data_IF_159809280466
#
_entry.id   IF_159809280466
#
_cell.length_a   1.000
_cell.length_b   1.000
_cell.length_c   1.000
_cell.angle_alpha   90.00
_cell.angle_beta   90.00
_cell.angle_gamma   90.00
#
_symmetry.space_group_name_H-M   'P 1'
#
loop_
_entity.id
_entity.type
_entity.pdbx_description
1 polymer ?
#
# COMPACT_ATOMS: atom_id res chain seq x y z
N UNK A 1 -14.37 -6.78 -5.67
CA UNK A 1 -15.25 -6.69 -5.60
C UNK A 1 -15.73 -5.14 -4.91
N UNK A 2 -17.06 -4.41 -4.96
CA UNK A 2 -17.71 -3.25 -4.35
C UNK A 2 -18.67 -3.85 -3.51
N UNK A 3 -19.23 -3.43 -2.53
CA UNK A 3 -20.15 -3.38 -1.98
C UNK A 3 -20.64 -2.14 -0.90
N UNK A 4 -21.82 -1.82 -0.07
CA UNK A 4 -22.13 -0.53 0.41
C UNK A 4 -20.97 -0.41 1.92
N UNK A 5 -20.42 0.43 1.81
CA UNK A 5 -19.28 0.74 2.67
C UNK A 5 -18.71 2.30 2.77
N UNK A 6 -17.97 2.64 3.80
CA UNK A 6 -16.66 3.65 3.43
C UNK A 6 -15.83 3.69 2.82
N UNK A 7 -14.93 4.81 2.04
CA UNK A 7 -13.74 4.65 1.61
C UNK A 7 -12.55 4.47 2.77
N UNK A 8 -11.30 4.49 2.34
CA UNK A 8 -10.59 2.86 2.89
C UNK A 8 -9.89 4.37 3.97
N UNK A 9 -9.31 5.57 3.07
CA UNK A 9 -8.92 6.59 3.37
C UNK A 9 -9.68 7.55 4.98
N UNK A 10 -11.51 7.43 4.62
CA UNK A 10 -12.33 7.62 5.76
C UNK A 10 -12.19 6.98 7.02
N UNK A 11 -12.10 5.79 6.55
CA UNK A 11 -12.38 4.61 7.87
C UNK A 11 -10.74 5.02 8.56
N UNK A 12 -9.70 4.83 7.63
CA UNK A 12 -8.32 5.10 8.42
C UNK A 12 -8.33 6.42 9.29
N UNK A 13 -8.69 7.83 8.28
CA UNK A 13 -9.37 8.65 9.16
C UNK A 13 -10.09 8.59 10.85
N UNK A 14 -10.65 7.75 10.54
CA UNK A 14 -11.88 7.54 11.93
C UNK A 14 -11.10 6.86 12.57
N UNK A 15 -10.30 5.65 12.54
CA UNK A 15 -9.99 5.22 13.27
C UNK A 15 -8.67 6.02 14.28
N UNK A 16 -7.90 6.86 12.91
CA UNK A 16 -6.79 7.70 13.75
C UNK A 16 -7.35 8.30 14.66
N UNK A 17 -8.55 9.31 14.11
CA UNK A 17 -8.78 10.32 15.30
C UNK A 17 -9.81 9.51 16.14
N UNK A 18 -10.09 8.43 16.23
CA UNK A 18 -11.11 8.02 17.70
C UNK A 18 -10.71 6.47 18.38
N UNK A 19 -8.94 6.23 18.01
CA UNK A 19 -8.65 5.11 18.34
C UNK A 19 -7.39 5.22 19.59
N UNK A 20 -7.02 4.72 20.42
CA UNK A 20 -5.22 4.71 20.82
C UNK A 20 -5.04 3.48 20.71
N UNK A 21 -5.26 2.03 20.60
CA UNK A 21 -4.98 1.12 20.71
C UNK A 21 -5.48 0.41 19.66
N UNK A 22 -4.12 -0.61 19.76
CA UNK A 22 -4.49 -1.79 18.57
C UNK A 22 -5.90 -2.35 18.40
N UNK A 23 -6.58 -2.41 19.85
CA UNK A 23 -7.46 -3.45 20.18
C UNK A 23 -8.95 -2.37 19.93
N UNK A 24 -8.54 -0.59 20.49
CA UNK A 24 -9.76 0.01 19.51
C UNK A 24 -9.80 -0.09 18.56
N UNK A 25 -8.70 -0.22 17.52
CA UNK A 25 -8.80 -0.03 16.04
C UNK A 25 -9.47 -1.20 15.49
N UNK A 26 -9.24 -2.51 16.14
CA UNK A 26 -9.57 -3.80 15.53
C UNK A 26 -10.94 -3.58 15.78
N UNK A 27 -11.64 -3.48 16.83
CA UNK A 27 -13.18 -3.01 17.14
C UNK A 27 -13.94 -2.07 16.01
N UNK A 28 -13.13 -1.04 15.36
CA UNK A 28 -13.59 -0.12 14.13
C UNK A 28 -13.64 -0.42 13.44
N UNK A 29 -12.41 -1.87 12.81
CA UNK A 29 -12.50 -2.22 11.16
C UNK A 29 -13.57 -3.54 11.59
N UNK A 30 -13.52 -4.05 12.15
CA UNK A 30 -14.49 -5.11 13.09
C UNK A 30 -16.20 -4.12 11.91
N UNK A 31 -16.64 -3.14 12.57
CA UNK A 31 -17.80 -3.13 13.08
C UNK A 31 -18.28 -1.65 11.32
N UNK A 32 -16.76 -0.92 11.33
CA UNK A 32 -17.21 0.11 10.23
C UNK A 32 -17.16 -0.52 8.73
N UNK A 33 -18.23 -0.35 7.84
CA UNK A 33 -18.51 -1.29 6.38
C UNK A 33 -17.26 -0.56 5.78
N UNK A 34 -16.63 -1.74 5.03
CA UNK A 34 -15.38 -0.85 3.80
C UNK A 34 -16.11 -1.08 2.65
N UNK A 35 -16.14 -0.29 1.80
CA UNK A 35 -16.75 -0.50 -0.23
C UNK A 35 -16.17 -1.67 -0.43
N UNK A 36 -14.49 -0.95 -0.67
CA UNK A 36 -13.73 -2.59 -1.29
C UNK A 36 -13.16 -3.18 -0.22
N UNK A 37 -12.56 -4.61 -0.29
CA UNK A 37 -11.70 -5.04 0.90
C UNK A 37 -9.52 -4.48 0.76
N UNK A 38 -9.15 -4.51 1.89
CA UNK A 38 -8.58 -3.56 1.99
C UNK A 38 -7.12 -4.48 2.61
N UNK A 39 -6.24 -4.31 2.84
CA UNK A 39 -5.16 -4.97 3.82
C UNK A 39 -4.50 -3.70 4.92
N UNK A 40 -4.68 -3.77 6.17
CA UNK A 40 -4.76 -2.96 7.19
C UNK A 40 -3.09 -3.46 8.31
N UNK A 41 -2.18 -3.00 8.14
CA UNK A 41 -1.41 -2.87 9.74
C UNK A 41 -1.73 -1.82 10.38
N UNK A 42 -1.92 -2.46 11.74
CA UNK A 42 -2.41 -1.29 13.02
C UNK A 42 -1.40 -1.19 14.14
N UNK A 43 -0.69 -0.21 14.66
CA UNK A 43 0.28 -0.28 15.48
C UNK A 43 -0.10 0.46 16.51
N UNK A 44 0.33 0.53 18.08
CA UNK A 44 -0.23 1.65 18.61
C UNK A 44 1.48 2.17 20.07
N UNK A 45 1.44 2.86 20.38
CA UNK A 45 2.23 3.29 21.07
C UNK A 45 3.04 2.59 22.39
N UNK A 46 1.85 1.26 22.23
CA UNK A 46 2.31 0.06 23.64
C UNK A 46 3.41 -0.67 22.96
N UNK A 47 3.50 -0.59 21.86
CA UNK A 47 4.41 -1.59 20.93
C UNK A 47 3.10 -2.66 20.16
N UNK A 48 2.01 -3.12 20.73
CA UNK A 48 0.99 -3.59 20.03
C UNK A 48 0.97 -3.46 18.58
N UNK A 49 1.10 -4.64 17.75
CA UNK A 49 0.65 -4.14 16.64
C UNK A 49 -0.15 -5.66 15.71
N UNK A 50 -1.27 -5.43 14.80
CA UNK A 50 -1.85 -6.10 14.08
C UNK A 50 -2.19 -6.00 12.57
N UNK A 51 -1.67 -7.38 11.51
CA UNK A 51 -2.02 -7.25 10.89
C UNK A 51 -3.90 -7.75 10.33
N UNK A 52 -4.47 -7.28 9.18
CA UNK A 52 -5.75 -7.43 9.20
C UNK A 52 -6.39 -7.08 7.85
N UNK A 53 -7.08 -8.23 7.37
CA UNK A 53 -8.08 -7.92 5.95
C UNK A 53 -9.07 -7.42 6.58
N UNK A 54 -9.98 -6.14 5.70
CA UNK A 54 -11.09 -5.85 6.04
C UNK A 54 -11.32 -6.38 4.33
N UNK A 55 -13.06 -6.94 4.84
CA UNK A 55 -13.19 -7.30 3.49
C UNK A 55 -14.96 -6.18 3.08
N UNK A 56 -15.19 -6.35 1.85
CA UNK A 56 -16.13 -5.22 0.58
C UNK A 56 -17.53 -5.52 1.92
N UNK A 57 -18.12 -4.88 2.49
CA UNK A 57 -19.54 -4.50 3.24
C UNK A 57 -19.34 -4.82 4.58
N UNK A 58 -18.13 -4.97 5.22
CA UNK A 58 -17.86 -4.64 6.44
C UNK A 58 -17.16 -6.47 6.63
N UNK A 59 -16.55 -6.35 7.88
CA UNK A 59 -16.24 -7.42 8.33
C UNK A 59 -14.34 -7.30 8.83
N UNK A 60 -13.96 -7.95 9.49
CA UNK A 60 -12.17 -7.97 9.47
C UNK A 60 -11.83 -9.35 9.91
N UNK A 61 -10.69 -9.88 9.48
CA UNK A 61 -10.07 -10.85 10.28
C UNK A 61 -8.12 -10.18 10.14
N UNK A 62 -7.85 -10.73 11.44
CA UNK A 62 -6.53 -10.54 11.95
C UNK A 62 -5.99 -11.60 11.42
N UNK A 63 -4.93 -11.43 10.80
CA UNK A 63 -3.70 -12.39 10.22
C UNK A 63 -2.82 -12.78 11.55
N UNK A 64 -2.02 -14.26 10.84
CA UNK A 64 -1.21 -14.52 12.32
C UNK A 64 0.45 -13.93 11.69
N UNK A 65 0.52 -13.04 10.80
CA UNK A 65 2.08 -12.67 10.96
C UNK A 65 1.53 -11.33 10.56
N UNK A 66 2.44 -10.37 10.73
CA UNK A 66 2.54 -8.74 10.47
C UNK A 66 2.61 -7.85 9.10
N UNK A 67 2.04 -8.81 8.01
CA UNK A 67 2.83 -8.31 6.62
C UNK A 67 0.89 -8.01 5.89
N UNK A 68 1.25 -7.38 5.11
CA UNK A 68 0.11 -6.76 4.15
C UNK A 68 0.82 -6.60 2.73
N UNK A 69 0.32 -7.31 1.66
CA UNK A 69 0.73 -6.49 0.07
C UNK A 69 -0.70 -6.45 -0.52
N UNK A 70 -0.78 -6.78 -1.76
CA UNK A 70 -1.99 -6.32 -2.14
C UNK A 70 -2.77 -7.48 -2.67
N UNK A 71 -2.93 -8.93 -2.19
CA UNK A 71 -3.63 -9.70 -1.54
C UNK A 71 -4.59 -10.27 -0.52
N UNK A 72 -5.73 -10.93 -0.47
CA UNK A 72 -6.30 -11.29 0.53
C UNK A 72 -5.72 -13.00 0.66
N UNK A 73 -6.10 -13.54 1.98
CA UNK A 73 -5.56 -14.70 2.08
C UNK A 73 -6.77 -15.49 2.21
N UNK A 74 -7.95 -15.70 1.97
CA UNK A 74 -9.56 -15.77 1.81
C UNK A 74 -9.73 -16.90 0.31
N UNK A 75 -8.05 -16.78 -0.27
CA UNK A 75 -8.22 -18.01 -1.46
C UNK A 75 -9.07 -16.95 -2.79
N UNK A 76 -9.19 -15.98 -2.73
CA UNK A 76 -9.85 -14.93 -4.00
C UNK A 76 -8.62 -14.75 -4.58
N UNK A 77 -8.91 -14.59 -5.94
CA UNK A 77 -7.72 -13.82 -7.20
C UNK A 77 -7.72 -12.76 -6.85
N UNK A 78 -6.04 -12.10 -6.27
CA UNK A 78 -5.94 -10.78 -6.21
C UNK A 78 -5.75 -10.21 -7.58
N UNK A 79 -5.87 -8.82 -7.78
CA UNK A 79 -6.07 -8.10 -8.83
C UNK A 79 -4.69 -8.02 -9.33
N UNK A 80 -4.44 -8.05 -10.76
CA UNK A 80 -2.95 -7.66 -11.25
C UNK A 80 -1.90 -8.31 -10.02
N UNK A 81 -2.56 -9.52 -9.89
CA UNK A 81 -1.11 -9.95 -8.95
C UNK A 81 0.30 -10.27 -9.53
N UNK A 82 0.55 -10.96 -10.82
CA UNK A 82 1.59 -10.90 -11.58
C UNK A 82 1.86 -9.47 -11.80
N UNK A 83 1.54 -8.46 -11.88
CA UNK A 83 2.04 -7.03 -12.31
C UNK A 83 2.59 -6.84 -10.75
N UNK A 84 1.46 -6.50 -9.73
CA UNK A 84 2.11 -6.28 -8.88
C UNK A 84 3.18 -7.11 -7.71
N UNK A 85 3.40 -8.42 -8.53
CA UNK A 85 3.73 -9.71 -7.63
C UNK A 85 4.05 -9.61 -6.36
N UNK A 86 2.80 -9.89 -6.06
CA UNK A 86 2.10 -9.72 -4.85
C UNK A 86 2.89 -10.43 -3.41
N UNK A 87 2.41 -12.08 -4.30
CA UNK A 87 2.91 -12.86 -3.20
C UNK A 87 4.70 -13.53 -3.20
N UNK A 88 5.34 -12.66 -4.05
CA UNK A 88 6.68 -12.89 -4.13
C UNK A 88 7.31 -11.70 -3.08
N UNK A 89 6.77 -10.58 -3.00
CA UNK A 89 6.77 -9.18 -2.10
C UNK A 89 6.02 -10.15 -0.48
N UNK A 90 5.22 -10.60 -0.55
CA UNK A 90 4.79 -11.12 0.76
C UNK A 90 5.65 -12.40 1.35
N UNK A 91 6.10 -13.43 0.42
CA UNK A 91 7.09 -14.45 0.98
C UNK A 91 8.19 -13.30 1.20
N UNK A 92 9.07 -12.31 0.61
CA UNK A 92 9.97 -11.58 1.05
C UNK A 92 9.86 -11.27 2.33
N UNK A 93 8.60 -10.35 2.92
CA UNK A 93 8.42 -10.02 4.19
C UNK A 93 8.41 -11.00 5.27
N UNK A 94 7.89 -11.67 4.69
CA UNK A 94 8.01 -13.31 6.26
C UNK A 94 9.20 -13.65 5.90
N UNK A 95 10.09 -13.49 5.28
CA UNK A 95 11.59 -14.30 5.77
C UNK A 95 12.51 -13.26 6.73
N UNK A 96 12.04 -11.81 5.97
CA UNK A 96 12.20 -10.88 7.26
C UNK A 96 11.88 -10.92 8.20
N UNK A 97 10.75 -10.82 8.67
CA UNK A 97 10.25 -11.08 9.92
C UNK A 97 10.66 -12.43 10.75
N UNK A 98 11.02 -13.66 9.82
CA UNK A 98 11.30 -15.01 10.63
C UNK A 98 12.79 -14.59 10.94
N UNK A 99 13.73 -14.05 9.94
CA UNK A 99 15.36 -13.78 10.42
C UNK A 99 15.31 -12.54 11.41
N UNK A 100 14.26 -11.89 12.18
CA UNK A 100 14.37 -11.09 13.02
C UNK A 100 15.40 -9.78 12.84
N UNK A 101 15.27 -9.34 11.72
CA UNK A 101 15.55 -8.03 11.24
C UNK A 101 15.70 -6.77 12.32
N UNK A 102 16.54 -6.54 12.71
CA UNK A 102 16.23 -5.33 13.64
C UNK A 102 15.99 -4.58 13.04
N UNK A 103 14.90 -3.20 13.73
CA UNK A 103 14.26 -2.14 13.04
C UNK A 103 14.93 -1.39 12.59
N UNK A 104 16.06 -1.14 12.91
CA UNK A 104 17.28 -0.28 12.28
C UNK A 104 17.56 -0.38 10.58
N UNK A 105 18.00 -2.06 10.70
CA UNK A 105 18.08 -2.69 9.33
C UNK A 105 16.70 -2.61 8.23
N UNK A 106 15.25 -2.56 8.98
CA UNK A 106 14.24 -3.04 7.61
C UNK A 106 14.05 -1.59 7.52
N UNK A 107 14.31 -1.06 7.21
CA UNK A 107 13.85 0.25 6.08
C UNK A 107 14.77 -0.48 5.10
N UNK A 108 16.12 -0.66 5.35
CA UNK A 108 16.79 -1.25 4.17
C UNK A 108 16.40 -1.80 3.32
N UNK A 109 15.52 -2.58 3.68
CA UNK A 109 15.12 -3.86 2.75
C UNK A 109 13.62 -3.15 1.75
N UNK A 110 13.12 -2.35 2.63
CA UNK A 110 12.30 -1.42 1.79
C UNK A 110 12.49 -0.60 0.56
N UNK A 111 13.90 -0.20 0.65
CA UNK A 111 14.36 0.90 -0.10
C UNK A 111 15.15 -0.21 -1.07
N UNK A 112 14.79 -1.18 -1.59
CA UNK A 112 15.73 -2.15 -2.37
C UNK A 112 14.47 -3.10 -3.03
N UNK A 113 14.56 -3.82 -4.42
CA UNK A 113 14.05 -4.72 -5.06
C UNK A 113 13.72 -6.12 -3.55
N UNK A 114 13.23 -7.14 -3.32
CA UNK A 114 11.57 -6.85 -4.59
C UNK A 114 10.25 -5.89 -4.04
N UNK A 115 10.93 -5.01 -2.68
CA UNK A 115 9.63 -4.02 -1.99
C UNK A 115 10.01 -2.83 -3.06
N UNK A 116 11.02 -2.43 -3.21
CA UNK A 116 10.84 -1.11 -3.77
C UNK A 116 10.60 -1.34 -5.10
N UNK A 117 9.66 -0.62 -6.16
CA UNK A 117 9.58 -0.92 -7.56
C UNK A 117 9.64 0.20 -8.02
N UNK A 118 10.11 0.07 -9.48
CA UNK A 118 10.63 1.09 -10.69
C UNK A 118 9.96 1.52 -11.33
N UNK A 119 8.87 0.98 -12.02
CA UNK A 119 8.27 1.08 -13.32
C UNK A 119 7.54 1.99 -13.24
N UNK A 120 7.78 3.15 -13.08
CA UNK A 120 6.79 4.48 -13.25
C UNK A 120 6.16 4.48 -14.25
N UNK A 121 6.38 4.26 -15.56
CA UNK A 121 6.58 3.92 -16.89
C UNK A 121 5.13 3.53 -17.13
N UNK A 122 5.15 2.09 -16.21
CA UNK A 122 4.16 1.22 -16.20
C UNK A 122 2.76 1.66 -15.33
N UNK A 123 2.90 2.78 -14.53
CA UNK A 123 1.96 3.10 -13.58
C UNK A 123 1.86 2.12 -12.31
N UNK A 124 3.58 1.74 -12.05
CA UNK A 124 3.79 0.80 -10.73
C UNK A 124 4.97 1.30 -10.22
N UNK A 125 5.51 2.52 -9.19
CA UNK A 125 6.16 2.66 -8.63
C UNK A 125 6.28 2.55 -6.83
N UNK A 126 6.97 2.57 -6.64
CA UNK A 126 7.33 3.09 -5.29
C UNK A 126 7.51 4.20 -5.00
N UNK A 127 6.65 5.39 -4.79
CA UNK A 127 6.86 6.68 -4.16
C UNK A 127 7.63 7.08 -3.34
N UNK A 128 7.41 6.51 -1.97
CA UNK A 128 8.23 6.50 -0.56
C UNK A 128 8.39 5.44 -0.26
N UNK A 129 8.87 5.38 0.72
CA UNK A 129 8.89 4.24 1.93
C UNK A 129 8.00 4.99 3.46
N UNK A 130 7.49 4.59 4.12
CA UNK A 130 7.13 5.54 5.57
C UNK A 130 7.54 4.71 6.28
N UNK A 131 8.34 4.69 7.31
CA UNK A 131 9.01 4.20 8.51
C UNK A 131 7.99 4.88 9.73
N UNK A 132 7.40 3.81 10.60
CA UNK A 132 6.52 4.88 11.67
C UNK A 132 6.83 4.32 12.98
N UNK A 133 7.47 4.74 14.05
CA UNK A 133 7.93 4.86 15.43
C UNK A 133 6.78 5.39 16.29
N UNK A 134 5.43 4.27 16.57
CA UNK A 134 4.58 4.83 17.14
C UNK A 134 4.95 5.14 18.55
N UNK A 135 5.82 4.43 19.50
CA UNK A 135 6.68 4.71 20.63
C UNK A 135 6.84 6.23 21.11
N UNK A 136 7.73 6.77 19.79
CA UNK A 136 8.59 7.51 19.61
C UNK A 136 7.54 8.79 19.38
N UNK A 137 6.35 8.69 18.47
CA UNK A 137 5.21 9.75 17.66
C UNK A 137 6.39 10.27 16.79
N UNK A 138 7.15 9.37 16.12
CA UNK A 138 7.53 9.97 14.78
C UNK A 138 7.72 9.10 13.48
N UNK A 139 7.54 9.70 12.32
CA UNK A 139 7.47 9.39 10.77
C UNK A 139 8.75 9.59 10.37
N UNK A 140 9.10 8.81 9.72
CA UNK A 140 10.61 9.41 8.66
C UNK A 140 9.79 8.87 6.99
N UNK A 141 9.90 9.58 6.20
CA UNK A 141 9.68 9.22 5.22
C UNK A 141 10.88 9.45 4.55
N UNK A 142 11.24 7.98 3.25
CA UNK A 142 12.45 7.78 2.68
C UNK A 142 12.50 7.56 1.18
N UNK A 143 13.11 8.45 0.45
CA UNK A 143 13.28 8.48 -0.64
C UNK A 143 15.04 7.86 -1.50
N UNK A 144 15.42 8.08 -2.66
CA UNK A 144 16.50 7.28 -2.94
C UNK A 144 17.53 7.90 -2.00
N UNK A 145 17.70 9.40 -2.26
CA UNK A 145 18.86 10.46 -2.15
C UNK A 145 18.35 11.60 -0.62
N UNK A 146 16.88 11.30 -0.25
CA UNK A 146 16.28 12.40 0.44
C UNK A 146 15.73 11.81 1.53
N UNK A 147 15.68 11.88 2.92
CA UNK A 147 14.93 11.65 4.11
C UNK A 147 13.92 12.79 4.32
N UNK A 148 12.87 13.18 5.16
CA UNK A 148 12.06 13.93 5.98
C UNK A 148 11.21 13.27 7.06
N UNK A 149 11.77 13.40 8.33
CA UNK A 149 11.65 13.40 9.19
C UNK A 149 10.36 14.07 10.11
N UNK A 150 9.29 13.25 10.60
CA UNK A 150 8.29 14.57 11.10
C UNK A 150 7.99 13.74 12.68
N UNK A 151 7.44 14.53 13.17
CA UNK A 151 7.23 14.18 15.02
C UNK A 151 5.72 14.64 15.02
N UNK A 152 4.69 13.99 15.61
CA UNK A 152 3.66 14.80 16.49
C UNK A 152 3.87 15.48 17.31
N UNK A 153 5.02 15.76 18.27
CA UNK A 153 5.58 16.66 19.27
C UNK A 153 5.85 18.02 18.51
N UNK A 154 6.54 17.84 17.27
CA UNK A 154 6.95 18.87 17.06
C UNK A 154 6.75 19.15 14.87
N UNK A 155 5.10 18.97 15.03
CA UNK A 155 5.14 18.61 13.40
C UNK A 155 5.36 19.89 12.61
N UNK A 156 5.96 19.97 11.59
CA UNK A 156 5.82 20.78 10.61
C UNK A 156 5.12 20.78 9.75
N UNK A 157 4.72 21.81 8.53
CA UNK A 157 4.07 21.74 7.56
C UNK A 157 5.03 21.73 6.98
N UNK A 158 4.99 20.76 5.19
CA UNK A 158 5.68 21.13 3.89
C UNK A 158 5.48 20.57 3.53
N UNK A 159 6.37 20.73 2.35
CA UNK A 159 6.55 20.41 0.83
C UNK A 159 7.62 19.75 0.13
N UNK A 160 7.76 18.76 -0.55
CA UNK A 160 8.63 18.36 -1.38
C UNK A 160 8.06 18.15 -2.87
N UNK A 161 9.19 18.33 -3.97
CA UNK A 161 9.17 18.06 -5.60
C UNK A 161 9.86 16.84 -5.53
N UNK A 162 9.49 15.41 -5.50
CA UNK A 162 9.81 14.48 -5.73
C UNK A 162 9.87 13.87 -7.83
N UNK A 163 10.71 13.84 -8.38
CA UNK A 163 10.77 13.67 -9.46
C UNK A 163 11.34 11.86 -9.83
N UNK A 164 10.49 11.09 -10.31
CA UNK A 164 10.44 9.87 -10.54
C UNK A 164 10.67 9.41 -12.20
N UNK A 165 11.55 8.88 -12.68
CA UNK A 165 12.13 8.28 -13.84
C UNK A 165 12.90 9.44 -14.62
N UNK A 166 14.41 9.91 -14.31
CA UNK A 166 14.84 10.10 -15.35
C UNK A 166 16.56 9.64 -15.49
N UNK A 167 16.65 8.85 -16.52
CA UNK A 167 17.83 8.44 -17.19
C UNK A 167 17.80 7.84 -18.27
N UNK A 168 18.13 8.50 -19.51
CA UNK A 168 18.00 8.16 -20.87
C UNK A 168 16.28 8.03 -21.37
N UNK A 169 16.08 9.01 -22.17
CA UNK A 169 15.51 8.75 -23.36
C UNK A 169 16.07 7.31 -24.43
N UNK A 170 16.36 6.12 -23.40
CA UNK A 170 16.30 5.19 -24.17
C UNK A 170 15.04 4.83 -24.86
N UNK A 171 14.99 4.59 -26.26
CA UNK A 171 13.51 4.60 -27.36
C UNK A 171 12.63 3.55 -26.56
N UNK A 172 11.60 4.07 -26.04
CA UNK A 172 10.34 3.06 -25.58
C UNK A 172 10.34 1.99 -26.21
N UNK A 173 10.59 0.49 -25.22
CA UNK A 173 10.47 -0.65 -26.00
C UNK A 173 8.70 -0.22 -25.68
N UNK A 174 8.04 -0.50 -27.15
CA UNK A 174 6.92 -0.13 -27.21
C UNK A 174 5.66 -0.90 -25.78
N UNK A 175 5.68 -0.36 -24.61
CA UNK A 175 4.83 -1.15 -23.48
C UNK A 175 3.66 -1.38 -23.91
N UNK A 176 2.96 -2.19 -24.11
CA UNK A 176 1.46 -2.64 -24.39
C UNK A 176 0.40 -1.98 -25.10
N UNK A 177 0.43 -0.62 -24.79
CA UNK A 177 0.06 0.79 -25.10
C UNK A 177 -1.53 0.78 -24.52
N UNK A 178 -1.21 0.32 -23.03
CA UNK A 178 -2.13 0.57 -22.14
C UNK A 178 -2.21 2.33 -21.42
N UNK A 179 -2.81 2.78 -21.51
CA UNK A 179 -3.07 4.13 -20.63
C UNK A 179 -3.54 4.07 -19.61
N UNK A 180 -2.83 3.58 -18.31
CA UNK A 180 -2.49 3.52 -16.85
C UNK A 180 -2.76 4.77 -16.30
N UNK A 181 -2.57 5.90 -16.90
CA UNK A 181 -3.01 7.21 -16.52
C UNK A 181 -4.60 7.30 -16.10
N UNK A 182 -5.31 7.11 -17.27
CA UNK A 182 -6.70 7.17 -17.51
C UNK A 182 -7.23 6.17 -16.14
N UNK A 183 -6.72 4.87 -16.84
CA UNK A 183 -6.99 4.24 -15.29
C UNK A 183 -6.93 4.07 -13.80
N UNK A 184 -5.91 5.07 -13.87
CA UNK A 184 -5.45 5.61 -12.01
C UNK A 184 -6.57 6.61 -12.02
N UNK A 185 -7.16 7.38 -12.95
CA UNK A 185 -7.95 8.32 -12.73
C UNK A 185 -9.68 8.50 -12.26
N UNK A 186 -9.77 6.66 -13.13
CA UNK A 186 -11.16 6.33 -13.34
C UNK A 186 -11.65 5.61 -11.78
N UNK A 187 -10.18 4.90 -11.66
CA UNK A 187 -10.51 4.48 -10.31
C UNK A 187 -10.36 5.18 -9.13
N UNK A 188 -9.72 6.29 -9.21
CA UNK A 188 -9.86 7.78 -7.92
C UNK A 188 -11.37 8.18 -8.44
N UNK A 189 -11.88 8.31 -9.49
CA UNK A 189 -13.45 8.81 -9.25
C UNK A 189 -14.48 7.51 -8.69
N UNK A 190 -14.00 6.25 -8.30
CA UNK A 190 -14.89 5.24 -8.17
C UNK A 190 -15.54 4.49 -9.30
N UNK A 191 -14.81 5.14 -10.32
CA UNK A 191 -15.25 3.87 -11.33
C UNK A 191 -14.95 2.61 -11.17
N UNK A 192 -15.12 1.69 -11.69
CA UNK A 192 -14.18 0.09 -11.95
C UNK A 192 -14.60 0.00 -13.40
N UNK A 193 -13.52 0.65 -13.88
CA UNK A 193 -13.45 0.58 -15.81
C UNK A 193 -12.44 -1.01 -16.03
N UNK A 194 -12.90 -2.09 -16.40
CA UNK A 194 -12.30 -2.50 -16.90
C UNK A 194 -11.25 -1.84 -18.20
N UNK A 195 -10.25 -2.55 -17.62
CA UNK A 195 -8.90 -1.81 -17.86
C UNK A 195 -8.59 -2.47 -19.19
N UNK A 196 -8.83 -3.37 -19.69
CA UNK A 196 -8.97 -3.62 -21.23
C UNK A 196 -9.45 -3.06 -22.48
N UNK A 197 -10.27 -1.83 -21.70
CA UNK A 197 -11.08 -0.62 -22.40
C UNK A 197 -9.74 0.16 -22.81
N UNK A 198 -8.80 0.37 -22.20
CA UNK A 198 -7.31 0.97 -23.01
C UNK A 198 -6.48 0.39 -23.02
N UNK A 199 -6.85 -0.71 -23.91
CA UNK A 199 -6.26 -1.22 -24.76
C UNK A 199 -5.94 -0.64 -26.42
N UNK A 200 -5.42 -0.56 -26.75
CA UNK A 200 -5.02 -0.11 -28.32
C UNK A 200 -6.11 -0.96 -28.89
N UNK A 201 -6.95 -0.10 -30.32
CA UNK A 201 -7.63 -0.78 -30.51
C UNK A 201 -7.27 -1.94 -31.73
N UNK A 202 -7.70 -2.90 -31.37
CA UNK A 202 -6.76 -4.48 -32.54
C UNK A 202 -6.00 -5.51 -31.55
N UNK A 203 -5.23 -5.49 -30.14
CA UNK A 203 -4.63 -6.10 -29.05
C UNK A 203 -6.00 -6.73 -28.00
N UNK A 204 -5.61 -7.83 -28.28
CA UNK A 204 -6.72 -9.17 -27.55
C UNK A 204 -5.64 -9.51 -27.17
N UNK A 205 -5.94 -9.78 -25.75
CA UNK A 205 -5.58 -10.44 -24.59
C UNK A 205 -6.66 -11.29 -23.87
N UNK A 206 -6.09 -12.52 -24.31
CA UNK A 206 -7.00 -14.16 -24.03
C UNK A 206 -6.61 -14.01 -22.85
#
# INVERSE_FOLDING_TARGET
ETRRGFGITTILRYVLETCKTVSEALRVLQRVPSHMPYNVVVADASGAAASVEVYAGGGAKVQPRLVATNHQTDGSIPDRAVFTRTYQRSKHLESVLIEGTEPAALVGQFTQAPLKQHRYAEGFGTLFTAEYEPRCRKMTLHWDNEIWVQSLDAFAEGTREVRYGSAAVGSVPQGDGIDWVQIGMEYAAGQQPDWRRFLPRGIDVA
#
